data_IF_324985459105
#
_entry.id   IF_324985459105
#
_cell.length_a   1.000
_cell.length_b   1.000
_cell.length_c   1.000
_cell.angle_alpha   90.00
_cell.angle_beta   90.00
_cell.angle_gamma   90.00
#
_symmetry.space_group_name_H-M   'P 1'
#
loop_
_entity.id
_entity.type
_entity.pdbx_description
1 polymer ?
#
# COMPACT_ATOMS: atom_id res chain seq x y z
N UNK A 1 -15.87 -9.89 22.85
CA UNK A 1 -15.05 -8.50 22.22
C UNK A 1 -15.78 -7.35 21.45
N UNK A 2 -15.71 -6.53 22.25
CA UNK A 2 -15.97 -5.36 22.33
C UNK A 2 -15.98 -4.81 20.91
N UNK A 3 -16.75 -3.87 20.05
CA UNK A 3 -17.07 -4.07 18.95
C UNK A 3 -16.04 -2.49 18.24
N UNK A 4 -14.99 -1.74 19.07
CA UNK A 4 -13.94 -1.18 18.88
C UNK A 4 -12.84 -2.01 18.59
N UNK A 5 -12.51 -3.33 19.37
CA UNK A 5 -11.20 -4.17 19.28
C UNK A 5 -11.64 -4.67 17.88
N UNK A 6 -12.67 -5.12 17.33
CA UNK A 6 -12.67 -5.71 16.10
C UNK A 6 -12.52 -4.41 14.69
N UNK A 7 -12.61 -3.28 15.27
CA UNK A 7 -12.45 -2.25 13.88
C UNK A 7 -10.75 -2.03 13.70
N UNK A 8 -9.99 -2.04 15.14
CA UNK A 8 -8.95 -1.72 14.90
C UNK A 8 -8.08 -2.70 14.97
N UNK A 9 -8.06 -4.54 14.91
CA UNK A 9 -7.73 -5.10 14.00
C UNK A 9 -7.78 -5.72 12.72
N UNK A 10 -9.07 -4.99 12.22
CA UNK A 10 -9.42 -4.67 10.91
C UNK A 10 -8.58 -4.09 10.08
N UNK A 11 -8.22 -2.92 10.67
CA UNK A 11 -7.65 -1.34 10.10
C UNK A 11 -5.89 -1.67 10.44
N UNK A 12 -5.49 -3.06 11.22
CA UNK A 12 -4.10 -3.41 11.62
C UNK A 12 -3.83 -4.31 10.11
N UNK A 13 -5.11 -5.40 10.14
CA UNK A 13 -4.76 -6.75 8.94
C UNK A 13 -4.64 -5.42 7.22
N UNK A 14 -5.25 -4.62 7.69
CA UNK A 14 -5.37 -3.38 5.89
C UNK A 14 -3.64 -3.10 5.96
N UNK A 15 -3.40 -2.01 6.55
CA UNK A 15 -2.24 -1.79 7.30
C UNK A 15 -1.10 -2.48 6.70
N UNK A 16 -1.40 -3.55 7.03
CA UNK A 16 -0.30 -5.00 7.17
C UNK A 16 -0.30 -5.39 5.61
N UNK A 17 -0.84 -5.70 4.98
CA UNK A 17 -1.55 -6.34 3.69
C UNK A 17 -1.01 -5.17 2.66
N UNK A 18 -1.19 -3.61 2.95
CA UNK A 18 -0.68 -2.44 2.33
C UNK A 18 0.61 -2.76 2.58
N UNK A 19 1.45 -2.49 3.43
CA UNK A 19 2.85 -2.18 3.73
C UNK A 19 3.74 -3.68 2.80
N UNK A 20 2.96 -4.88 2.81
CA UNK A 20 3.98 -5.69 2.20
C UNK A 20 3.45 -5.60 0.98
N UNK A 21 2.28 -5.12 0.19
CA UNK A 21 2.30 -4.99 -1.37
C UNK A 21 2.42 -3.95 -2.03
N UNK A 22 3.44 -2.69 -0.94
CA UNK A 22 4.77 -2.03 -1.23
C UNK A 22 5.59 -2.44 -1.43
N UNK A 23 6.25 -3.21 -0.13
CA UNK A 23 7.38 -3.70 -0.30
C UNK A 23 7.56 -4.30 -1.35
N UNK A 24 7.08 -5.89 -1.65
CA UNK A 24 6.72 -6.14 -3.58
C UNK A 24 7.06 -5.76 -4.13
N UNK A 25 5.98 -4.51 -4.62
CA UNK A 25 6.38 -3.48 -5.62
C UNK A 25 7.26 -2.76 -5.68
N UNK A 26 8.29 -2.18 -4.66
CA UNK A 26 9.15 -1.82 -3.94
C UNK A 26 10.44 -2.36 -4.93
N UNK A 27 10.80 -3.57 -4.37
CA UNK A 27 11.15 -4.66 -4.93
C UNK A 27 11.30 -4.90 -6.25
N UNK A 28 10.79 -5.61 -6.49
CA UNK A 28 10.32 -5.70 -8.25
C UNK A 28 10.72 -4.25 -8.71
N UNK A 29 10.22 -3.46 -8.21
CA UNK A 29 10.58 -1.89 -9.28
C UNK A 29 11.69 -1.79 -9.06
N UNK A 30 12.80 -2.12 -8.41
CA UNK A 30 14.18 -1.92 -8.01
C UNK A 30 14.95 -1.56 -9.33
N UNK A 31 14.55 -2.23 -10.21
CA UNK A 31 14.92 -2.59 -11.32
C UNK A 31 14.79 -1.21 -12.54
N UNK A 32 13.50 -0.84 -12.03
CA UNK A 32 13.00 0.29 -13.52
C UNK A 32 13.07 1.70 -12.38
N UNK A 33 14.01 1.61 -11.62
CA UNK A 33 13.46 2.77 -10.61
C UNK A 33 12.34 3.61 -9.80
N UNK A 34 11.33 2.51 -9.94
CA UNK A 34 10.21 2.33 -8.78
C UNK A 34 10.56 2.21 -7.71
N UNK A 35 10.21 3.33 -7.43
CA UNK A 35 10.02 3.79 -5.23
C UNK A 35 8.94 3.98 -4.84
N UNK A 36 7.94 3.50 -4.37
CA UNK A 36 6.85 4.11 -3.81
C UNK A 36 6.89 4.49 -2.14
N UNK A 37 7.20 5.58 -1.75
CA UNK A 37 7.24 5.72 -0.14
C UNK A 37 6.25 5.36 0.42
N UNK A 38 6.73 3.79 1.26
CA UNK A 38 6.01 3.20 2.45
C UNK A 38 5.53 4.15 3.69
N UNK A 39 4.46 4.54 3.58
CA UNK A 39 3.94 5.58 4.79
C UNK A 39 2.86 5.11 4.84
N UNK A 40 1.95 5.05 6.16
CA UNK A 40 0.64 4.74 6.90
C UNK A 40 -0.61 4.82 5.82
N UNK A 41 -0.66 6.28 4.93
CA UNK A 41 -1.76 6.62 3.52
C UNK A 41 -1.37 5.63 2.75
N UNK A 42 -0.41 5.38 2.11
CA UNK A 42 0.20 4.62 0.89
C UNK A 42 -0.20 3.43 1.20
N UNK A 43 0.28 2.39 2.40
CA UNK A 43 -0.30 1.39 3.08
C UNK A 43 -1.59 0.66 3.31
N UNK A 44 -2.39 2.36 3.85
CA UNK A 44 -4.17 1.94 3.81
C UNK A 44 -4.63 1.97 2.09
N UNK A 45 -4.26 2.88 1.49
CA UNK A 45 -4.71 2.76 0.03
C UNK A 45 -4.56 1.97 -0.46
N UNK A 46 -3.41 1.11 -0.52
CA UNK A 46 -2.75 -0.28 -1.07
C UNK A 46 -4.19 -1.52 -0.11
N UNK A 47 -3.79 -1.39 1.49
CA UNK A 47 -4.41 -2.01 1.70
C UNK A 47 -5.87 -2.37 1.85
N UNK A 48 -6.25 -0.95 1.49
CA UNK A 48 -8.15 -1.03 1.35
C UNK A 48 -8.53 -1.53 -0.26
N UNK A 49 -7.79 -0.94 -1.43
CA UNK A 49 -8.45 -1.09 -2.32
C UNK A 49 -7.57 -1.98 -3.02
N UNK A 50 -6.50 -3.04 -2.46
CA UNK A 50 -5.69 -3.92 -2.88
C UNK A 50 -4.94 -3.68 -4.39
N UNK A 51 -5.04 -4.60 -5.33
CA UNK A 51 -4.31 -4.20 -6.43
C UNK A 51 -5.02 -2.91 -7.24
N UNK A 52 -5.99 -2.27 -7.49
CA UNK A 52 -5.83 -1.27 -7.73
C UNK A 52 -5.42 -0.16 -7.17
N UNK A 53 -5.13 -0.22 -5.96
CA UNK A 53 -4.51 0.67 -4.97
C UNK A 53 -3.23 0.62 -5.53
N UNK A 54 -2.52 -0.39 -5.54
CA UNK A 54 -1.16 -0.22 -5.84
C UNK A 54 -1.26 -0.16 -7.37
N UNK A 55 -1.66 -0.72 -8.34
CA UNK A 55 -1.61 0.13 -9.77
C UNK A 55 -1.77 1.57 -10.03
N UNK A 56 -2.74 2.07 -9.20
CA UNK A 56 -3.03 3.43 -9.00
C UNK A 56 -1.70 4.38 -8.54
N UNK A 57 -0.75 3.85 -7.40
CA UNK A 57 0.33 4.45 -7.03
C UNK A 57 1.55 4.06 -7.63
N UNK A 58 1.48 3.09 -8.73
CA UNK A 58 2.25 2.93 -9.89
C UNK A 58 2.01 4.21 -10.87
N UNK A 59 1.17 4.01 -11.05
CA UNK A 59 0.80 5.15 -12.20
C UNK A 59 1.02 7.01 -11.93
N UNK A 60 0.69 6.91 -10.81
CA UNK A 60 1.07 8.22 -9.85
C UNK A 60 2.55 8.29 -9.88
N UNK A 61 3.23 7.40 -9.19
CA UNK A 61 4.83 7.74 -9.31
C UNK A 61 5.38 7.52 -10.92
N UNK A 62 5.13 6.74 -11.93
CA UNK A 62 5.92 6.87 -13.62
C UNK A 62 5.02 7.74 -13.70
N UNK A 63 4.21 8.74 -14.02
CA UNK A 63 3.16 9.38 -14.96
C UNK A 63 3.38 10.87 -14.56
N UNK A 64 2.60 10.60 -12.96
CA UNK A 64 2.43 12.55 -12.67
C UNK A 64 3.57 12.88 -11.70
N UNK A 65 4.45 12.24 -10.81
CA UNK A 65 5.68 12.63 -9.78
C UNK A 65 6.67 11.96 -10.76
N UNK A 66 6.91 11.56 -12.16
CA UNK A 66 8.02 11.12 -12.66
C UNK A 66 9.55 12.45 -13.27
#
# INVERSE_FOLDING_TARGET
MNSVGSILIGLAKTLLFGVIGLFLINLAGQYIQLHIPINPVTALLVGLLGVPGLAALIVIQLWVLA
#
